data_IF_238352274119
#
_entry.id   IF_238352274119
#
_cell.length_a   1.000
_cell.length_b   1.000
_cell.length_c   1.000
_cell.angle_alpha   90.00
_cell.angle_beta   90.00
_cell.angle_gamma   90.00
#
_symmetry.space_group_name_H-M   'P 1'
#
loop_
_entity.id
_entity.type
_entity.pdbx_description
1 polymer ?
#
# COMPACT_ATOMS: atom_id res chain seq x y z
N UNK A 1 15.46 -17.50 -4.45
CA UNK A 1 16.80 -16.62 -4.07
C UNK A 1 17.84 -16.75 -5.25
N UNK A 2 18.44 -15.26 -4.83
CA UNK A 2 18.88 -14.32 -5.46
C UNK A 2 19.82 -14.35 -4.82
N UNK A 3 21.28 -14.48 -5.39
CA UNK A 3 22.71 -14.16 -4.95
C UNK A 3 22.79 -12.75 -6.20
N UNK A 4 23.10 -11.48 -4.98
CA UNK A 4 23.79 -10.27 -6.13
C UNK A 4 25.47 -9.99 -6.14
N UNK A 5 26.00 -9.51 -7.15
CA UNK A 5 27.01 -9.28 -7.63
C UNK A 5 27.66 -8.57 -8.10
N UNK A 6 26.55 -7.08 -8.25
CA UNK A 6 27.13 -5.69 -8.83
C UNK A 6 26.95 -5.05 -7.17
N UNK A 7 28.24 -4.27 -7.53
CA UNK A 7 28.32 -3.12 -6.71
C UNK A 7 27.41 -1.95 -6.58
N UNK A 8 26.39 -1.86 -7.80
CA UNK A 8 25.14 -1.35 -7.46
C UNK A 8 24.19 -1.94 -6.93
N UNK A 9 23.62 -1.77 -5.35
CA UNK A 9 22.57 -2.49 -4.76
C UNK A 9 21.55 -2.79 -6.17
N UNK A 10 21.12 -3.97 -5.64
CA UNK A 10 19.73 -4.18 -6.12
C UNK A 10 18.86 -3.31 -5.33
N UNK A 11 17.76 -3.12 -6.43
CA UNK A 11 16.10 -2.13 -5.89
C UNK A 11 15.42 -2.46 -6.31
N UNK A 12 14.67 -2.65 -5.97
CA UNK A 12 13.30 -3.55 -6.46
C UNK A 12 12.61 -1.74 -7.06
N UNK A 13 11.99 -2.66 -8.29
CA UNK A 13 11.23 -1.48 -9.12
C UNK A 13 12.20 -1.50 -10.51
N UNK A 14 13.44 -1.27 -10.24
CA UNK A 14 14.55 -1.39 -11.48
C UNK A 14 13.62 -2.45 -12.55
N UNK A 15 13.95 -2.38 -13.70
CA UNK A 15 13.71 -3.41 -14.89
C UNK A 15 15.31 -4.19 -15.28
N UNK A 16 15.81 -5.22 -15.58
CA UNK A 16 16.73 -6.42 -15.58
C UNK A 16 15.85 -7.04 -16.59
N UNK A 17 17.16 -7.67 -17.75
CA UNK A 17 17.01 -8.72 -18.59
C UNK A 17 17.28 -9.88 -18.14
N UNK A 18 16.48 -11.13 -18.05
CA UNK A 18 16.24 -12.24 -16.92
C UNK A 18 16.05 -13.01 -18.01
N UNK A 19 17.50 -14.30 -17.80
CA UNK A 19 17.84 -15.27 -18.62
C UNK A 19 17.80 -16.65 -17.92
N UNK A 20 17.03 -17.22 -18.88
CA UNK A 20 16.57 -18.34 -18.20
C UNK A 20 16.90 -19.55 -18.89
N UNK A 21 17.26 -20.01 -18.51
CA UNK A 21 18.00 -21.75 -19.76
C UNK A 21 18.01 -21.00 -21.55
N UNK A 22 17.75 -21.19 -22.14
CA UNK A 22 17.39 -20.52 -23.82
C UNK A 22 16.53 -19.15 -23.91
N UNK A 23 15.87 -18.99 -23.04
CA UNK A 23 15.29 -18.29 -22.95
C UNK A 23 14.98 -16.41 -22.13
N UNK A 24 15.35 -15.69 -22.95
CA UNK A 24 15.73 -13.86 -22.05
C UNK A 24 14.33 -13.22 -22.15
N UNK A 25 13.92 -12.67 -20.88
CA UNK A 25 12.50 -12.15 -20.86
C UNK A 25 13.40 -11.05 -19.82
N UNK A 26 12.47 -9.51 -20.15
CA UNK A 26 12.50 -8.73 -19.44
C UNK A 26 11.88 -8.70 -17.99
N UNK A 27 12.11 -8.27 -16.89
CA UNK A 27 11.68 -8.31 -15.87
C UNK A 27 12.34 -7.19 -14.66
N UNK A 28 11.34 -7.10 -13.56
CA UNK A 28 11.36 -6.42 -12.26
C UNK A 28 11.71 -7.35 -10.95
N UNK A 29 12.48 -7.04 -10.32
CA UNK A 29 12.41 -7.22 -8.88
C UNK A 29 11.17 -6.77 -8.04
N UNK A 30 10.06 -7.43 -7.91
CA UNK A 30 8.88 -6.40 -7.06
C UNK A 30 9.61 -6.04 -5.39
N UNK A 31 9.87 -7.39 -4.86
CA UNK A 31 10.19 -6.47 -3.30
C UNK A 31 11.52 -8.06 -2.96
N UNK A 32 12.02 -7.85 -2.10
CA UNK A 32 12.85 -8.43 -1.34
C UNK A 32 12.24 -8.83 -0.08
N UNK A 33 11.94 -10.36 0.08
CA UNK A 33 11.25 -10.95 1.38
C UNK A 33 12.21 -10.79 2.27
N UNK A 34 13.33 -11.22 2.04
CA UNK A 34 14.23 -10.88 3.74
C UNK A 34 15.74 -11.41 2.61
N UNK A 35 16.38 -11.04 3.19
CA UNK A 35 18.31 -11.27 3.26
C UNK A 35 18.75 -12.65 3.93
N UNK A 36 19.06 -13.29 3.48
CA UNK A 36 19.90 -14.53 4.40
C UNK A 36 21.74 -13.89 4.84
N UNK A 37 21.66 -14.04 6.04
CA UNK A 37 23.44 -13.93 6.30
C UNK A 37 24.17 -15.12 5.57
N UNK A 38 24.96 -14.93 5.09
CA UNK A 38 26.05 -16.27 4.65
C UNK A 38 26.38 -16.91 5.69
N UNK A 39 27.45 -15.84 7.11
CA UNK A 39 27.76 -16.67 8.28
C UNK A 39 27.07 -17.25 9.20
N UNK A 40 25.47 -16.44 9.38
CA UNK A 40 24.73 -17.31 10.25
C UNK A 40 23.67 -17.73 9.88
N UNK A 41 23.28 -17.73 8.66
CA UNK A 41 21.93 -18.18 7.66
C UNK A 41 20.38 -17.56 8.37
N UNK A 42 20.82 -16.08 9.14
CA UNK A 42 19.78 -16.32 9.63
C UNK A 42 18.92 -15.09 9.07
N UNK A 43 17.54 -14.73 8.55
CA UNK A 43 16.60 -13.67 8.08
C UNK A 43 17.05 -12.63 8.73
N UNK A 44 17.30 -11.62 7.37
CA UNK A 44 17.02 -10.14 7.88
C UNK A 44 15.95 -9.53 7.43
N UNK A 45 15.23 -8.34 7.85
CA UNK A 45 14.33 -6.92 6.74
C UNK A 45 15.73 -6.52 5.38
N UNK A 46 15.50 -6.38 4.55
CA UNK A 46 16.20 -5.37 3.77
C UNK A 46 15.44 -5.30 2.43
N UNK A 47 15.78 -3.60 2.42
CA UNK A 47 15.01 -2.93 0.95
C UNK A 47 15.52 -3.15 -0.13
N UNK A 48 16.61 -3.64 -0.21
CA UNK A 48 18.34 -3.81 -1.01
C UNK A 48 18.68 -4.39 -0.80
N UNK A 49 19.43 -5.36 -1.68
CA UNK A 49 20.81 -6.05 -1.91
C UNK A 49 21.88 -5.45 -2.36
N UNK A 50 23.25 -5.57 -1.41
CA UNK A 50 24.57 -5.15 -2.00
C UNK A 50 25.20 -6.31 -2.44
N UNK A 51 26.18 -5.83 -2.69
CA UNK A 51 27.74 -6.93 -3.39
C UNK A 51 27.63 -8.38 -2.54
N UNK A 52 27.34 -9.51 -3.36
CA UNK A 52 27.26 -10.78 -2.23
C UNK A 52 26.38 -11.12 -1.55
N UNK A 53 25.41 -9.99 -1.61
CA UNK A 53 24.65 -10.43 -0.29
C UNK A 53 23.73 -11.20 -1.02
N UNK A 54 22.69 -12.32 -0.55
CA UNK A 54 21.79 -13.66 -1.09
C UNK A 54 20.75 -13.16 -0.56
N UNK A 55 19.38 -13.06 -1.13
CA UNK A 55 18.19 -12.50 -0.51
C UNK A 55 17.06 -13.86 -1.29
N UNK A 56 15.82 -13.86 -0.77
CA UNK A 56 14.39 -14.21 -1.11
C UNK A 56 14.03 -13.22 -1.78
N UNK A 57 13.90 -12.86 -3.25
CA UNK A 57 13.11 -12.00 -4.03
C UNK A 57 11.68 -12.46 -4.65
N UNK A 58 10.98 -11.55 -4.74
CA UNK A 58 9.99 -12.04 -5.97
C UNK A 58 10.32 -11.16 -7.32
N UNK A 59 9.98 -12.10 -8.15
CA UNK A 59 10.54 -11.16 -9.60
C UNK A 59 9.13 -11.84 -10.46
N UNK A 60 8.68 -10.41 -10.96
CA UNK A 60 7.57 -10.11 -12.04
C UNK A 60 8.23 -10.09 -13.37
N UNK A 61 7.85 -11.09 -14.15
CA UNK A 61 7.93 -11.24 -15.45
C UNK A 61 7.50 -10.31 -16.74
N UNK A 62 7.83 -9.38 -17.94
CA UNK A 62 6.56 -9.09 -18.68
C UNK A 62 6.21 -10.00 -19.38
N UNK A 63 6.69 -11.11 -19.70
CA UNK A 63 6.56 -12.36 -20.31
C UNK A 63 5.88 -13.62 -19.62
N UNK A 64 4.92 -14.52 -20.25
CA UNK A 64 5.08 -16.00 -19.25
C UNK A 64 5.91 -16.46 -19.62
N UNK A 65 6.57 -16.98 -18.91
CA UNK A 65 7.89 -18.44 -19.13
C UNK A 65 7.78 -19.59 -18.63
N UNK A 66 7.87 -20.87 -18.93
CA UNK A 66 7.84 -22.12 -18.14
C UNK A 66 8.99 -22.08 -17.44
N UNK A 67 9.33 -22.42 -16.25
CA UNK A 67 9.71 -22.73 -15.13
C UNK A 67 9.29 -23.85 -14.29
N UNK A 68 10.93 -24.63 -13.79
CA UNK A 68 11.21 -25.44 -12.69
C UNK A 68 11.79 -24.66 -11.38
N UNK A 69 11.36 -26.04 -10.06
CA UNK A 69 11.75 -25.49 -9.15
C UNK A 69 13.11 -25.78 -9.37
N UNK A 70 14.46 -24.96 -8.92
CA UNK A 70 15.80 -25.61 -8.76
C UNK A 70 15.96 -26.39 -8.39
N UNK A 71 15.35 -27.19 -7.24
CA UNK A 71 15.55 -28.62 -6.33
C UNK A 71 14.69 -29.47 -7.95
N UNK A 72 14.28 -29.12 -8.26
CA UNK A 72 13.97 -30.69 -9.18
C UNK A 72 14.18 -30.50 -10.37
N UNK A 73 14.50 -29.27 -11.29
CA UNK A 73 15.00 -29.24 -12.08
C UNK A 73 16.01 -27.77 -12.86
N UNK A 74 17.64 -28.40 -12.36
CA UNK A 74 18.88 -27.40 -12.28
C UNK A 74 18.58 -26.16 -13.43
N UNK A 75 18.47 -26.60 -14.31
CA UNK A 75 18.61 -26.32 -15.55
C UNK A 75 17.57 -25.28 -16.00
N UNK A 76 16.20 -25.71 -15.85
CA UNK A 76 15.34 -24.50 -15.91
C UNK A 76 14.56 -24.09 -14.22
N UNK A 77 15.29 -23.91 -13.44
CA UNK A 77 14.84 -23.40 -12.16
C UNK A 77 16.19 -22.28 -11.47
N UNK A 78 17.00 -22.69 -12.64
CA UNK A 78 18.22 -21.34 -12.73
C UNK A 78 18.19 -20.49 -13.61
N UNK A 79 18.39 -19.39 -13.26
CA UNK A 79 18.32 -17.97 -14.19
C UNK A 79 19.52 -16.90 -13.67
N UNK A 80 20.05 -16.32 -15.14
CA UNK A 80 20.78 -15.01 -14.24
C UNK A 80 19.91 -13.37 -14.67
N UNK A 81 20.91 -12.49 -14.06
CA UNK A 81 19.43 -11.58 -13.86
C UNK A 81 21.06 -10.13 -14.75
N UNK A 82 20.80 -9.82 -15.77
CA UNK A 82 21.47 -9.11 -16.53
C UNK A 82 21.28 -7.22 -16.78
N UNK A 83 22.01 -6.62 -16.88
CA UNK A 83 21.31 -5.28 -16.44
C UNK A 83 21.47 -4.66 -18.21
N UNK A 84 20.33 -4.13 -18.53
CA UNK A 84 19.73 -3.67 -19.63
C UNK A 84 21.19 -3.36 -20.53
N UNK A 85 21.54 -1.85 -19.82
CA UNK A 85 22.24 -1.10 -20.44
C UNK A 85 23.91 -1.40 -20.46
N UNK A 86 24.10 -2.12 -19.74
CA UNK A 86 25.70 -2.39 -19.47
C UNK A 86 26.14 -3.81 -20.14
N UNK A 87 24.67 -4.70 -20.63
CA UNK A 87 24.79 -5.98 -20.14
C UNK A 87 25.85 -7.12 -19.21
N UNK A 88 25.94 -6.58 -18.59
CA UNK A 88 26.74 -7.14 -17.41
C UNK A 88 25.86 -8.52 -16.44
N UNK A 89 26.07 -9.36 -16.39
CA UNK A 89 25.70 -9.89 -15.31
C UNK A 89 25.55 -9.78 -13.78
N UNK A 90 24.71 -9.08 -13.12
CA UNK A 90 24.94 -8.38 -11.96
C UNK A 90 24.33 -9.21 -10.75
N UNK A 91 23.31 -10.66 -11.47
CA UNK A 91 22.87 -11.19 -10.10
C UNK A 91 22.73 -12.80 -10.71
N UNK A 92 22.77 -13.71 -9.81
CA UNK A 92 22.35 -15.25 -10.02
C UNK A 92 21.03 -15.63 -9.45
N UNK A 93 19.93 -16.41 -9.59
CA UNK A 93 19.12 -16.97 -9.21
C UNK A 93 18.79 -17.98 -9.23
N UNK A 94 18.20 -19.09 -8.10
CA UNK A 94 17.63 -19.84 -8.19
C UNK A 94 16.19 -19.81 -8.07
N UNK A 95 15.43 -20.51 -8.62
CA UNK A 95 13.80 -20.49 -8.31
C UNK A 95 13.22 -21.78 -7.59
N UNK A 96 12.93 -21.14 -6.50
CA UNK A 96 11.83 -22.05 -5.76
C UNK A 96 10.36 -22.23 -5.73
N UNK A 97 9.73 -21.71 -6.90
CA UNK A 97 8.49 -21.88 -6.84
C UNK A 97 7.39 -21.07 -7.45
N UNK A 98 6.62 -20.83 -7.94
CA UNK A 98 5.69 -19.74 -8.71
C UNK A 98 5.46 -19.29 -7.35
N UNK A 99 5.52 -17.82 -7.12
CA UNK A 99 5.04 -17.18 -6.55
C UNK A 99 3.32 -17.14 -6.72
N UNK A 100 2.74 -17.72 -5.50
CA UNK A 100 1.48 -17.47 -6.00
C UNK A 100 1.16 -15.71 -5.65
N UNK A 101 0.56 -15.27 -6.44
CA UNK A 101 0.18 -14.13 -6.83
C UNK A 101 -1.29 -14.37 -5.76
N UNK A 102 -1.07 -14.12 -4.29
CA UNK A 102 -1.85 -14.40 -3.31
C UNK A 102 -2.94 -13.99 -3.94
N UNK A 103 -3.94 -14.93 -3.50
CA UNK A 103 -5.05 -14.29 -3.03
C UNK A 103 -5.88 -13.21 -3.07
N UNK A 104 -5.18 -12.04 -2.75
CA UNK A 104 -4.80 -10.67 -2.57
C UNK A 104 -5.35 -9.72 -3.81
N UNK A 105 -4.97 -10.18 -5.18
CA UNK A 105 -6.42 -10.06 -6.24
C UNK A 105 -7.10 -9.83 -6.36
N UNK A 106 -7.66 -10.70 -5.24
CA UNK A 106 -9.43 -10.89 -5.19
C UNK A 106 -9.91 -10.84 -3.85
N UNK A 107 -8.91 -10.37 -2.73
CA UNK A 107 -9.27 -9.89 -1.17
C UNK A 107 -10.12 -8.66 -1.43
N UNK A 108 -11.70 -8.81 -1.24
CA UNK A 108 -12.35 -7.31 -0.76
C UNK A 108 -11.32 -6.54 -0.22
N UNK A 109 -11.53 -5.45 -0.58
CA UNK A 109 -10.88 -3.95 -0.12
C UNK A 109 -10.93 -3.55 1.03
N UNK A 110 -10.11 -3.71 2.04
CA UNK A 110 -10.01 -3.51 3.69
C UNK A 110 -9.75 -2.18 3.76
N UNK A 111 -10.23 -1.91 5.12
CA UNK A 111 -10.22 -0.04 5.63
C UNK A 111 -8.59 0.17 5.41
N UNK A 112 -7.83 -0.61 5.72
CA UNK A 112 -6.19 -0.18 5.48
C UNK A 112 -6.13 0.01 4.36
N UNK A 113 -6.28 -0.74 3.33
CA UNK A 113 -5.88 -0.72 2.01
C UNK A 113 -7.04 0.89 1.24
N UNK A 114 -8.00 1.00 1.64
CA UNK A 114 -8.09 2.44 1.72
C UNK A 114 -7.07 3.44 2.35
N UNK A 115 -7.10 3.15 3.78
CA UNK A 115 -6.21 4.39 4.43
C UNK A 115 -4.93 4.52 3.81
N UNK A 116 -3.86 3.33 2.97
CA UNK A 116 -3.06 3.23 2.77
C UNK A 116 -2.87 4.09 1.21
N UNK A 117 -4.51 3.96 0.39
CA UNK A 117 -4.20 4.83 -1.06
C UNK A 117 -4.66 6.22 -0.75
N UNK A 118 -5.95 6.59 0.34
CA UNK A 118 -6.09 7.41 0.24
C UNK A 118 -5.39 8.91 1.51
N UNK A 119 -4.61 8.20 2.05
CA UNK A 119 -3.49 8.68 2.47
C UNK A 119 -3.89 9.35 4.07
N UNK A 120 -4.85 8.89 4.44
CA UNK A 120 -5.70 9.25 5.72
C UNK A 120 -6.58 8.06 6.21
N UNK A 121 -7.18 7.89 7.45
CA UNK A 121 -8.48 7.27 8.38
C UNK A 121 -9.47 8.00 8.01
N UNK A 122 -10.65 7.23 7.89
CA UNK A 122 -11.63 7.39 7.23
C UNK A 122 -12.09 8.31 8.96
N UNK A 123 -12.88 9.34 9.01
CA UNK A 123 -13.34 9.64 10.29
C UNK A 123 -14.81 10.35 10.42
N UNK A 124 -15.44 10.35 11.18
CA UNK A 124 -17.02 11.06 11.27
C UNK A 124 -15.98 12.59 11.81
N UNK A 125 -16.27 13.89 11.81
CA UNK A 125 -15.99 14.89 11.86
C UNK A 125 -17.22 15.85 12.04
N UNK A 126 -17.86 16.06 13.07
CA UNK A 126 -18.92 16.28 13.58
C UNK A 126 -19.04 17.86 13.91
N UNK A 127 -19.89 18.37 13.19
CA UNK A 127 -19.74 20.71 13.11
C UNK A 127 -20.87 20.78 13.95
N UNK A 128 -20.63 22.17 14.86
CA UNK A 128 -21.16 22.99 15.73
C UNK A 128 -21.80 23.68 14.94
N UNK A 129 -23.15 23.95 15.42
CA UNK A 129 -23.97 25.52 14.72
C UNK A 129 -22.95 26.44 14.46
N UNK A 130 -23.04 27.24 13.35
CA UNK A 130 -22.55 28.29 12.76
C UNK A 130 -21.37 28.14 12.21
N UNK A 131 -20.54 26.89 12.25
CA UNK A 131 -19.44 26.70 10.95
C UNK A 131 -19.88 26.61 9.98
N UNK A 132 -19.38 27.11 8.89
CA UNK A 132 -19.53 26.43 7.70
C UNK A 132 -18.49 25.41 6.91
N UNK A 133 -19.97 24.45 6.63
CA UNK A 133 -19.83 23.32 6.38
C UNK A 133 -18.25 23.48 4.82
N UNK A 134 -18.49 24.09 4.35
CA UNK A 134 -18.10 24.14 2.84
C UNK A 134 -16.79 24.73 2.80
N UNK A 135 -16.77 25.47 3.89
CA UNK A 135 -15.32 26.06 3.58
C UNK A 135 -14.30 25.24 4.53
N UNK A 136 -14.76 24.28 5.43
CA UNK A 136 -14.25 23.32 6.22
C UNK A 136 -13.91 22.23 4.72
N UNK A 137 -15.01 21.95 4.32
CA UNK A 137 -14.38 21.02 3.00
C UNK A 137 -13.82 21.14 2.20
N UNK A 138 -13.43 22.49 1.84
CA UNK A 138 -12.07 23.24 1.02
C UNK A 138 -11.28 23.17 1.63
N UNK A 139 -11.13 23.22 3.16
CA UNK A 139 -9.85 23.23 3.53
C UNK A 139 -8.99 21.90 3.55
N UNK A 140 -10.15 20.79 4.13
CA UNK A 140 -9.74 19.58 4.12
C UNK A 140 -8.98 18.98 2.83
N UNK A 141 -10.14 19.23 2.13
CA UNK A 141 -9.45 18.85 0.29
C UNK A 141 -8.16 19.81 -0.02
N UNK A 142 -7.70 20.64 0.24
CA UNK A 142 -6.38 21.70 -0.05
C UNK A 142 -5.24 21.03 0.65
N UNK A 143 -5.32 20.60 1.83
CA UNK A 143 -4.55 19.62 2.56
C UNK A 143 -4.32 18.60 1.99
N UNK A 144 -5.09 17.53 1.24
CA UNK A 144 -4.81 16.43 0.47
C UNK A 144 -6.11 14.86 1.11
N UNK A 145 -6.77 15.46 1.73
CA UNK A 145 -7.75 14.73 2.63
C UNK A 145 -9.11 14.65 1.49
N UNK A 146 -9.58 13.38 1.85
CA UNK A 146 -11.16 13.01 0.79
C UNK A 146 -12.37 13.36 2.06
N UNK A 147 -13.19 14.91 2.28
CA UNK A 147 -14.05 15.13 2.83
C UNK A 147 -15.18 15.19 2.54
N UNK A 148 -16.58 14.29 2.51
CA UNK A 148 -18.03 14.80 2.25
C UNK A 148 -18.73 15.20 2.97
N UNK A 149 -19.33 15.84 2.88
CA UNK A 149 -20.59 16.83 3.81
C UNK A 149 -21.86 15.64 3.68
N UNK A 150 -21.93 15.92 4.78
CA UNK A 150 -23.47 15.03 5.16
C UNK A 150 -24.23 15.97 6.38
N UNK A 151 -25.69 16.11 5.31
CA UNK A 151 -26.94 17.15 5.92
C UNK A 151 -27.16 16.47 7.12
N UNK A 152 -27.59 16.57 8.25
CA UNK A 152 -28.71 15.88 9.28
C UNK A 152 -30.24 16.59 8.35
N UNK A 153 -30.63 15.89 8.60
CA UNK A 153 -32.16 15.56 8.67
C UNK A 153 -33.01 15.77 7.31
N UNK A 154 -32.07 16.31 6.16
CA UNK A 154 -32.63 17.39 4.93
C UNK A 154 -32.55 16.02 3.99
N UNK A 155 -31.88 14.75 4.26
CA UNK A 155 -31.58 13.22 3.15
C UNK A 155 -32.03 12.28 3.52
N UNK A 156 -33.06 11.82 4.03
CA UNK A 156 -33.15 10.89 4.39
C UNK A 156 -32.90 9.76 5.81
N UNK A 157 -32.36 9.41 5.50
CA UNK A 157 -31.43 8.07 6.28
C UNK A 157 -30.03 8.46 6.40
N UNK A 158 -29.67 9.64 6.92
CA UNK A 158 -28.14 10.83 7.08
C UNK A 158 -27.18 9.47 8.02
N UNK A 159 -27.45 8.75 8.43
CA UNK A 159 -26.81 7.96 9.61
C UNK A 159 -26.05 6.74 8.58
N UNK A 160 -27.06 5.96 7.81
CA UNK A 160 -26.55 5.10 6.69
C UNK A 160 -25.61 5.13 5.23
N UNK A 161 -25.99 6.82 5.27
CA UNK A 161 -25.28 7.79 4.25
C UNK A 161 -23.88 7.96 4.88
N UNK A 162 -24.04 8.34 5.84
CA UNK A 162 -22.44 8.62 6.59
C UNK A 162 -21.24 7.64 7.23
N UNK A 163 -21.89 6.28 7.30
CA UNK A 163 -21.91 5.37 7.54
C UNK A 163 -21.21 4.55 6.44
N UNK A 164 -21.98 4.35 5.27
CA UNK A 164 -21.71 4.09 4.27
C UNK A 164 -20.13 4.68 3.50
N UNK A 165 -20.32 5.87 2.99
CA UNK A 165 -18.87 6.89 2.91
C UNK A 165 -18.06 7.04 4.01
N UNK A 166 -18.19 6.40 4.96
CA UNK A 166 -16.91 6.03 5.90
C UNK A 166 -16.51 5.11 5.90
N UNK A 167 -17.00 4.21 5.75
CA UNK A 167 -16.84 2.37 5.29
C UNK A 167 -15.97 2.47 3.69
N UNK A 168 -16.59 3.67 3.08
CA UNK A 168 -15.62 3.89 1.75
C UNK A 168 -14.38 4.48 1.82
N UNK A 169 -13.62 4.86 3.01
CA UNK A 169 -12.63 5.20 3.54
C UNK A 169 -12.35 7.24 3.39
N UNK A 170 -13.60 7.74 3.24
CA UNK A 170 -13.83 9.38 3.03
C UNK A 170 -13.65 9.69 4.64
N UNK A 171 -13.65 10.84 4.78
CA UNK A 171 -13.85 11.99 6.39
C UNK A 171 -15.31 12.42 5.71
N UNK A 172 -16.15 12.04 7.09
CA UNK A 172 -17.78 12.08 6.44
C UNK A 172 -18.16 13.35 8.01
N UNK A 173 -18.13 15.04 7.13
CA UNK A 173 -18.27 16.35 7.95
C UNK A 173 -20.50 16.24 7.75
N UNK A 174 -20.39 15.74 9.40
CA UNK A 174 -21.49 16.12 9.71
C UNK A 174 -22.17 17.63 9.91
N UNK A 175 -23.14 18.18 9.04
CA UNK A 175 -23.55 19.06 9.72
C UNK A 175 -25.28 19.53 9.68
N UNK A 176 -25.36 20.32 10.86
CA UNK A 176 -26.70 20.79 10.88
C UNK A 176 -27.23 20.20 11.84
N UNK A 177 -27.00 19.83 13.09
CA UNK A 177 -27.56 19.00 13.96
C UNK A 177 -29.14 19.77 14.60
N UNK A 178 -30.15 18.90 15.32
CA UNK A 178 -31.18 19.29 15.71
C UNK A 178 -29.83 19.11 17.65
N UNK A 179 -31.13 19.77 18.34
CA UNK A 179 -30.52 19.93 20.04
C UNK A 179 -30.92 18.87 20.65
N UNK A 180 -31.31 17.43 19.84
CA UNK A 180 -31.66 16.32 20.73
C UNK A 180 -30.69 15.11 20.51
N UNK A 181 -29.72 15.52 19.49
CA UNK A 181 -28.50 14.23 19.49
C UNK A 181 -27.83 13.78 20.69
N UNK A 182 -27.46 12.93 21.58
CA UNK A 182 -26.62 12.31 22.47
C UNK A 182 -25.57 11.90 21.25
N UNK A 183 -24.82 11.74 22.49
CA UNK A 183 -23.05 11.19 22.18
C UNK A 183 -23.46 9.13 21.61
N UNK A 184 -24.26 8.75 22.27
CA UNK A 184 -24.75 7.37 21.42
C UNK A 184 -25.17 7.38 20.43
N UNK A 185 -25.43 8.90 19.54
CA UNK A 185 -25.78 8.85 18.23
C UNK A 185 -24.79 8.42 17.26
N UNK A 186 -23.47 8.55 17.69
CA UNK A 186 -22.37 8.46 17.24
C UNK A 186 -21.49 7.30 17.40
N UNK A 187 -20.22 7.08 16.21
CA UNK A 187 -19.63 6.24 16.48
C UNK A 187 -18.62 6.46 17.40
N UNK A 188 -18.03 5.79 18.51
CA UNK A 188 -16.81 5.85 19.60
C UNK A 188 -15.70 6.61 18.85
N UNK A 189 -15.27 6.92 17.46
CA UNK A 189 -14.37 7.16 17.18
C UNK A 189 -14.79 8.53 16.06
N UNK A 190 -16.31 9.26 16.28
CA UNK A 190 -16.55 10.56 15.98
C UNK A 190 -15.62 11.76 16.82
N UNK A 191 -15.32 12.43 15.88
CA UNK A 191 -14.33 13.51 16.33
C UNK A 191 -15.57 15.09 16.34
N UNK A 192 -15.63 15.80 17.37
CA UNK A 192 -16.09 16.41 17.60
C UNK A 192 -15.71 17.84 17.45
N UNK A 193 -15.72 19.03 16.41
CA UNK A 193 -15.04 20.12 16.16
C UNK A 193 -15.39 21.30 17.22
N UNK A 194 -14.77 21.74 17.32
CA UNK A 194 -15.21 23.05 18.49
C UNK A 194 -15.51 24.19 17.11
N UNK A 195 -16.16 25.82 18.17
CA UNK A 195 -16.71 26.81 17.65
C UNK A 195 -15.68 27.13 16.16
N UNK A 196 -14.00 27.11 16.39
CA UNK A 196 -13.43 27.52 15.50
C UNK A 196 -12.42 26.51 14.73
N UNK A 197 -12.72 27.36 13.72
CA UNK A 197 -11.77 26.55 12.92
C UNK A 197 -10.12 26.56 12.71
N UNK A 198 -9.71 27.08 14.15
CA UNK A 198 -8.37 26.47 14.79
C UNK A 198 -8.05 25.32 15.20
N UNK A 199 -8.98 24.99 15.57
CA UNK A 199 -8.72 23.57 16.02
C UNK A 199 -8.89 22.12 14.79
N UNK A 200 -9.20 23.01 13.39
CA UNK A 200 -8.62 21.91 12.46
C UNK A 200 -7.36 20.74 12.71
N UNK A 201 -6.33 21.66 12.76
CA UNK A 201 -4.85 20.94 13.09
C UNK A 201 -4.87 19.80 13.95
N UNK A 202 -6.02 19.71 14.95
CA UNK A 202 -5.74 18.76 16.32
C UNK A 202 -6.92 17.61 15.65
N UNK A 203 -7.84 17.90 15.05
CA UNK A 203 -8.39 16.85 14.16
C UNK A 203 -7.80 16.02 13.03
N UNK A 204 -7.22 16.61 12.79
CA UNK A 204 -6.16 16.16 11.43
C UNK A 204 -4.84 15.51 11.53
N UNK A 205 -4.79 15.32 13.56
CA UNK A 205 -3.98 14.77 14.03
C UNK A 205 -4.30 13.04 14.46
N UNK A 206 -5.57 13.25 14.13
CA UNK A 206 -5.99 11.93 14.92
C UNK A 206 -7.23 11.02 13.60
N UNK A 207 -6.63 11.50 12.31
CA UNK A 207 -6.58 11.04 10.76
C UNK A 207 -5.62 10.36 10.19
#
# INVERSE_FOLDING_TARGET
>A
MVVWMAEQPLQPGRRYAIKLASTTVDGTVRDIEHRVDVNTLEKGRADQLGLNEIGLCHLVLEKTVAFDRYRDNRTMGAFIIIDRMTHVTVGAGMIRGKTEVGEDSLRPVSAHDRQVRLGHKPAWVVLPEGLDPKRLERNFFDRGYLPVIVNYGLEGDWRAKAEALCHAGLIVLVAGMPVDCTQDDYPENAIFMGNDISAIDNVLSNI
#
